data_IF_608892665895
#
_entry.id   IF_608892665895
#
_cell.length_a   1.000
_cell.length_b   1.000
_cell.length_c   1.000
_cell.angle_alpha   90.00
_cell.angle_beta   90.00
_cell.angle_gamma   90.00
#
_symmetry.space_group_name_H-M   'P 1'
#
loop_
_entity.id
_entity.type
_entity.pdbx_description
1 polymer ?
#
# COMPACT_ATOMS: atom_id res chain seq x y z
N UNK A 1 -8.06 -11.49 18.41
CA UNK A 1 -9.13 -11.41 18.23
C UNK A 1 -9.26 -10.05 17.10
N UNK A 2 -10.60 -9.95 16.28
CA UNK A 2 -10.34 -8.48 15.42
C UNK A 2 -9.84 -7.45 15.67
N UNK A 3 -10.47 -7.02 16.76
CA UNK A 3 -10.04 -5.69 17.32
C UNK A 3 -8.61 -5.35 17.90
N UNK A 4 -7.75 -7.00 18.52
CA UNK A 4 -5.85 -6.32 18.50
C UNK A 4 -5.66 -6.62 16.91
N UNK A 5 -5.89 -7.15 15.99
CA UNK A 5 -5.49 -7.38 14.70
C UNK A 5 -5.67 -5.87 14.14
N UNK A 6 -6.46 -4.83 14.43
CA UNK A 6 -6.41 -3.94 13.70
C UNK A 6 -6.05 -2.82 14.54
N UNK A 7 -5.71 -2.66 15.88
CA UNK A 7 -5.00 -2.16 16.97
C UNK A 7 -3.26 -2.68 16.05
N UNK A 8 -3.03 -3.49 16.11
CA UNK A 8 -1.66 -4.13 15.33
C UNK A 8 -1.53 -3.42 14.17
N UNK A 9 -2.08 -3.52 13.35
CA UNK A 9 -2.31 -2.94 11.68
C UNK A 9 -2.11 -1.19 12.01
N UNK A 10 -2.75 -0.63 12.76
CA UNK A 10 -2.22 0.90 13.21
C UNK A 10 -0.69 1.19 13.75
N UNK A 11 -0.76 0.08 14.84
CA UNK A 11 0.66 0.52 15.16
C UNK A 11 2.19 0.14 14.51
N UNK A 12 1.90 -1.03 13.66
CA UNK A 12 2.58 -1.39 12.91
C UNK A 12 3.03 0.12 11.73
N UNK A 13 2.08 0.47 11.19
CA UNK A 13 1.69 1.24 10.39
C UNK A 13 2.66 2.81 10.83
N UNK A 14 2.21 2.92 12.21
CA UNK A 14 2.99 4.09 12.74
C UNK A 14 4.32 4.20 12.83
N UNK A 15 4.69 2.89 13.33
CA UNK A 15 5.70 2.62 13.80
C UNK A 15 6.97 2.75 12.40
N UNK A 16 6.70 2.24 10.96
CA UNK A 16 6.99 2.11 10.22
C UNK A 16 7.15 3.41 9.32
N UNK A 17 6.47 4.49 9.80
CA UNK A 17 6.85 5.70 9.04
C UNK A 17 8.03 6.56 9.10
N UNK A 18 8.89 6.28 9.93
CA UNK A 18 10.45 6.83 9.62
C UNK A 18 11.24 5.82 8.08
N UNK A 19 10.82 4.51 8.54
CA UNK A 19 11.32 3.67 6.66
C UNK A 19 10.97 4.49 5.66
N UNK A 20 8.84 4.50 5.87
CA UNK A 20 8.55 5.10 4.90
C UNK A 20 8.62 6.48 4.15
N UNK A 21 9.25 6.96 5.02
CA UNK A 21 9.87 8.61 5.30
C UNK A 21 11.29 8.53 4.23
N UNK A 22 12.22 7.64 4.60
CA UNK A 22 13.23 7.19 3.65
C UNK A 22 13.06 7.21 2.27
N UNK A 23 11.87 6.04 2.36
CA UNK A 23 11.69 5.45 0.58
C UNK A 23 11.08 6.84 -0.15
N UNK A 24 10.19 7.57 0.74
CA UNK A 24 9.34 8.45 -0.04
C UNK A 24 10.49 9.73 -0.35
N UNK A 25 11.95 10.06 0.62
CA UNK A 25 13.00 10.85 0.28
C UNK A 25 13.40 10.37 -1.25
N UNK A 26 13.57 9.00 -1.37
CA UNK A 26 14.25 8.04 -2.32
C UNK A 26 13.39 8.43 -3.92
N UNK A 27 12.20 8.15 -3.59
CA UNK A 27 10.78 8.05 -4.52
C UNK A 27 11.08 9.94 -5.44
N UNK A 28 11.13 11.17 -4.15
CA UNK A 28 11.33 12.49 -4.97
C UNK A 28 12.88 12.25 -5.53
N UNK A 29 13.61 11.67 -5.11
CA UNK A 29 14.90 12.21 -5.89
C UNK A 29 14.89 11.26 -7.37
N UNK A 30 14.03 10.05 -7.08
CA UNK A 30 14.24 9.76 -8.88
C UNK A 30 13.29 10.05 -9.43
N UNK A 31 12.72 10.44 -9.14
CA UNK A 31 11.46 11.84 -9.47
C UNK A 31 11.83 12.96 -10.02
N UNK A 32 12.89 13.73 -9.52
CA UNK A 32 14.16 14.40 -10.29
C UNK A 32 14.55 13.91 -10.83
N UNK A 33 15.48 13.08 -11.18
CA UNK A 33 16.26 12.86 -11.85
C UNK A 33 16.20 12.11 -13.42
N UNK A 34 14.42 11.58 -13.03
CA UNK A 34 14.54 11.19 -14.33
C UNK A 34 13.41 12.22 -15.42
N UNK A 35 12.44 13.12 -14.52
CA UNK A 35 11.76 14.17 -15.09
C UNK A 35 10.54 13.38 -15.12
N UNK A 36 9.95 12.26 -14.47
CA UNK A 36 8.70 11.57 -15.13
C UNK A 36 7.61 11.90 -13.75
N UNK A 37 6.67 12.19 -13.82
CA UNK A 37 5.72 12.40 -13.26
C UNK A 37 5.36 11.27 -12.90
N UNK A 38 4.94 10.72 -11.90
CA UNK A 38 4.07 9.65 -11.46
C UNK A 38 2.44 10.16 -11.81
N UNK A 39 2.36 9.62 -12.15
CA UNK A 39 0.35 9.87 -12.56
C UNK A 39 -0.54 8.25 -12.22
N UNK A 40 -1.73 8.65 -11.74
CA UNK A 40 -2.83 7.55 -11.24
C UNK A 40 -3.90 7.63 -11.94
N UNK A 41 -5.00 6.94 -12.81
CA UNK A 41 -6.11 7.48 -13.53
C UNK A 41 -7.53 8.01 -12.46
N UNK A 42 -7.06 7.71 -10.88
CA UNK A 42 -7.86 7.73 -10.18
C UNK A 42 -7.83 9.35 -9.62
N UNK A 43 -7.05 9.83 -10.28
CA UNK A 43 -6.34 11.43 -9.55
C UNK A 43 -7.46 12.62 -10.39
N UNK A 44 -7.81 12.37 -11.64
CA UNK A 44 -8.48 12.62 -12.78
C UNK A 44 -10.28 12.83 -11.76
N UNK A 45 -10.64 11.90 -11.19
CA UNK A 45 -12.00 11.46 -10.57
C UNK A 45 -11.90 12.51 -9.09
N UNK A 46 -10.94 12.81 -8.65
CA UNK A 46 -11.07 13.87 -7.59
C UNK A 46 -11.38 15.13 -7.83
N UNK A 47 -11.30 16.03 -9.75
CA UNK A 47 -12.58 16.75 -9.44
C UNK A 47 -13.94 16.22 -9.79
N UNK A 48 -14.40 15.22 -9.85
CA UNK A 48 -15.87 15.07 -9.87
C UNK A 48 -16.93 15.20 -8.61
N UNK A 49 -17.63 15.04 -9.00
CA UNK A 49 -18.99 15.62 -7.37
C UNK A 49 -18.72 14.81 -6.95
N UNK A 50 -19.42 15.07 -5.61
CA UNK A 50 -19.18 13.82 -4.13
C UNK A 50 -19.49 12.77 -3.72
N UNK A 51 -20.50 12.68 -4.80
CA UNK A 51 -20.70 10.78 -4.53
C UNK A 51 -19.98 9.89 -5.55
N UNK A 52 -18.74 10.68 -6.59
CA UNK A 52 -17.55 10.12 -7.01
C UNK A 52 -16.67 10.11 -6.19
N UNK A 53 -16.74 11.26 -5.46
CA UNK A 53 -15.41 11.24 -3.81
C UNK A 53 -15.33 10.01 -3.16
N UNK A 54 -17.13 9.94 -2.43
CA UNK A 54 -17.43 9.53 -1.60
C UNK A 54 -16.92 7.15 -2.41
N UNK A 55 -17.58 7.35 -3.62
CA UNK A 55 -17.19 6.06 -4.63
C UNK A 55 -15.48 5.97 -4.43
N UNK A 56 -14.80 6.74 -5.16
CA UNK A 56 -13.34 6.52 -5.16
C UNK A 56 -12.68 5.94 -3.61
N UNK A 57 -13.29 7.02 -3.03
CA UNK A 57 -12.33 6.66 -1.27
C UNK A 57 -12.89 5.51 -0.64
N UNK A 58 -13.92 4.65 -0.81
CA UNK A 58 -14.46 3.60 -0.35
C UNK A 58 -13.88 2.27 -1.45
N UNK A 59 -13.99 2.54 -2.48
CA UNK A 59 -12.84 1.52 -3.40
C UNK A 59 -11.52 1.57 -2.65
N UNK A 60 -10.96 2.97 -2.51
CA UNK A 60 -9.30 3.13 -1.96
C UNK A 60 -9.39 2.84 -0.82
N UNK A 61 -9.93 3.23 -0.33
CA UNK A 61 -9.69 2.67 1.22
C UNK A 61 -10.51 1.16 1.95
N UNK A 62 -10.91 0.54 1.37
CA UNK A 62 -11.98 -0.23 1.76
C UNK A 62 -11.78 -1.88 0.93
N UNK A 63 -12.15 -1.38 -0.49
CA UNK A 63 -12.26 -2.76 -1.59
C UNK A 63 -10.92 -3.20 -1.95
N UNK A 64 -9.76 -2.21 -1.99
CA UNK A 64 -8.72 -2.66 -2.45
C UNK A 64 -8.51 -3.13 -1.57
N UNK A 65 -7.64 -2.44 -0.47
CA UNK A 65 -7.20 -3.52 0.37
C UNK A 65 -7.69 -4.97 0.91
N UNK A 66 -8.99 -4.95 0.75
CA UNK A 66 -9.37 -6.30 0.57
C UNK A 66 -9.17 -6.95 -0.43
N UNK A 67 -9.29 -6.60 -1.06
CA UNK A 67 -8.93 -7.48 -2.37
C UNK A 67 -7.15 -7.95 -2.57
N UNK A 68 -6.59 -6.86 -2.54
CA UNK A 68 -5.12 -6.72 -2.62
C UNK A 68 -4.49 -7.61 -1.27
N UNK A 69 -4.93 -7.27 -0.29
CA UNK A 69 -4.24 -8.40 0.78
C UNK A 69 -5.11 -9.89 0.46
N UNK A 70 -6.22 -10.03 0.32
CA UNK A 70 -6.29 -11.14 0.01
C UNK A 70 -5.41 -12.12 -1.41
N UNK A 71 -5.57 -11.58 -2.45
CA UNK A 71 -4.75 -11.83 -3.48
C UNK A 71 -3.11 -11.94 -2.89
N UNK A 72 -2.67 -11.14 -2.61
CA UNK A 72 -0.90 -10.54 -2.45
C UNK A 72 -0.76 -11.24 -0.90
N UNK A 73 -1.23 -11.44 0.07
CA UNK A 73 -1.03 -11.79 1.23
C UNK A 73 -1.72 -13.26 1.58
N UNK A 74 -2.83 -13.42 1.28
CA UNK A 74 -3.50 -14.76 1.35
C UNK A 74 -2.95 -15.52 0.38
N UNK A 75 -3.01 -15.00 -0.59
CA UNK A 75 -2.50 -15.96 -1.94
C UNK A 75 -0.92 -16.20 -2.31
N UNK A 76 -0.63 -15.18 -3.10
CA UNK A 76 0.76 -15.11 -3.42
C UNK A 76 2.02 -15.35 -2.14
N UNK A 77 2.07 -14.20 -1.42
CA UNK A 77 2.75 -14.80 -0.27
C UNK A 77 2.50 -15.90 0.33
N UNK A 78 1.75 -16.14 1.03
CA UNK A 78 1.62 -17.65 1.49
C UNK A 78 1.88 -18.65 0.61
N UNK A 79 1.50 -18.59 -0.72
CA UNK A 79 1.99 -19.49 -1.60
C UNK A 79 3.93 -19.72 -1.39
N UNK A 80 4.53 -18.94 -1.55
CA UNK A 80 5.37 -18.68 -1.78
C UNK A 80 6.75 -18.50 -0.27
N UNK A 81 5.88 -18.18 0.58
CA UNK A 81 6.65 -18.87 2.31
C UNK A 81 6.53 -20.10 2.01
N UNK A 82 5.36 -21.00 1.74
CA UNK A 82 5.38 -22.54 2.15
C UNK A 82 6.73 -23.10 1.48
N UNK A 83 7.44 -22.49 0.55
CA UNK A 83 8.71 -22.69 -0.13
C UNK A 83 9.71 -22.53 0.10
N UNK A 84 9.52 -20.91 0.20
CA UNK A 84 10.92 -20.17 0.76
C UNK A 84 11.08 -19.36 1.33
N UNK A 85 12.27 -18.97 2.17
CA UNK A 85 12.15 -17.91 3.24
C UNK A 85 11.40 -16.80 2.94
N UNK A 86 11.28 -16.34 4.26
CA UNK A 86 10.55 -14.62 4.42
C UNK A 86 11.04 -13.45 3.54
N UNK A 87 12.52 -13.33 3.35
CA UNK A 87 12.75 -12.76 2.27
C UNK A 87 12.80 -12.59 1.45
N UNK A 88 12.79 -13.83 0.70
CA UNK A 88 12.87 -13.80 -0.80
C UNK A 88 11.20 -14.01 -1.23
N UNK A 89 10.25 -14.40 -0.58
CA UNK A 89 8.72 -14.36 -0.72
C UNK A 89 8.72 -12.86 -0.48
N UNK A 90 8.83 -12.26 0.51
CA UNK A 90 8.90 -10.46 0.30
C UNK A 90 8.82 -9.70 -0.23
N UNK A 91 10.53 -10.18 -0.77
CA UNK A 91 10.95 -9.43 -1.60
C UNK A 91 10.11 -9.26 -2.97
N UNK A 92 10.13 -11.05 -3.37
CA UNK A 92 9.44 -10.96 -4.81
C UNK A 92 7.84 -10.86 -4.62
N UNK A 93 7.19 -10.28 -3.78
CA UNK A 93 5.72 -10.04 -3.33
C UNK A 93 5.62 -8.62 -4.06
N UNK A 94 6.84 -8.10 -3.26
CA UNK A 94 6.92 -6.70 -2.83
C UNK A 94 6.87 -5.90 -4.13
N UNK A 95 8.17 -6.74 -4.93
CA UNK A 95 8.02 -6.11 -6.36
C UNK A 95 6.71 -5.89 -7.34
N UNK A 96 6.21 -7.59 -7.25
CA UNK A 96 5.34 -7.80 -8.54
C UNK A 96 4.12 -6.49 -7.98
N UNK A 97 3.81 -6.26 -6.49
CA UNK A 97 3.17 -5.08 -5.99
C UNK A 97 3.27 -3.63 -6.30
N UNK A 98 4.62 -3.80 -6.26
CA UNK A 98 5.27 -2.15 -6.67
C UNK A 98 5.01 -1.99 -8.41
N UNK A 99 5.26 -3.02 -9.08
CA UNK A 99 5.32 -2.75 -10.44
C UNK A 99 4.29 -2.82 -11.56
N UNK A 100 2.81 -3.98 -10.45
CA UNK A 100 2.21 -3.34 -11.63
C UNK A 100 1.07 -2.32 -11.19
N UNK A 101 1.25 -1.45 -10.47
CA UNK A 101 1.14 0.17 -9.97
C UNK A 101 0.81 1.12 -10.73
N UNK A 102 -0.07 1.81 -12.05
CA UNK A 102 0.05 2.10 -12.63
C UNK A 102 0.83 3.59 -12.85
N UNK A 103 1.35 4.08 -11.64
CA UNK A 103 2.47 5.19 -11.36
C UNK A 103 3.55 5.41 -11.72
N UNK A 104 4.17 3.84 -12.01
CA UNK A 104 5.36 4.00 -12.94
C UNK A 104 6.46 3.71 -11.90
N UNK A 105 7.76 3.40 -12.52
CA UNK A 105 8.81 3.11 -12.06
C UNK A 105 9.37 4.02 -10.61
N UNK A 106 9.30 5.01 -11.03
CA UNK A 106 9.48 6.17 -9.54
C UNK A 106 8.90 5.67 -8.80
N UNK A 107 8.07 5.39 -8.41
CA UNK A 107 7.12 4.69 -7.05
C UNK A 107 7.61 3.60 -6.54
N UNK A 108 8.40 2.68 -7.41
CA UNK A 108 8.49 0.94 -6.47
C UNK A 108 9.27 1.03 -5.49
N UNK A 109 9.86 2.05 -5.10
CA UNK A 109 10.98 2.02 -3.39
C UNK A 109 9.75 2.34 -2.47
N UNK A 110 8.83 2.84 -2.77
CA UNK A 110 7.55 3.52 -1.58
C UNK A 110 6.56 2.42 -1.63
N UNK A 111 6.19 1.94 -2.66
CA UNK A 111 4.66 0.84 -2.43
C UNK A 111 5.45 -0.44 -2.29
N UNK A 112 6.61 -0.90 -3.09
CA UNK A 112 7.34 -1.95 -2.44
C UNK A 112 7.47 -1.91 -0.76
N UNK A 113 7.90 -0.84 -0.52
CA UNK A 113 8.20 -0.75 0.82
C UNK A 113 6.91 -0.89 2.03
N UNK A 114 5.71 -0.27 1.44
CA UNK A 114 4.72 -0.85 2.02
C UNK A 114 4.38 -2.46 1.84
N UNK A 115 4.56 -2.30 0.62
CA UNK A 115 4.14 -4.11 0.11
C UNK A 115 4.83 -5.03 1.16
N UNK A 116 6.63 -4.34 1.31
CA UNK A 116 6.97 -5.53 2.45
C UNK A 116 6.61 -5.40 3.64
N UNK A 117 6.09 -4.28 4.62
CA UNK A 117 5.19 -3.72 5.55
C UNK A 117 4.34 -4.83 5.76
N UNK A 118 3.36 -4.91 4.85
CA UNK A 118 2.45 -5.86 5.00
C UNK A 118 2.69 -7.30 4.62
N UNK A 119 3.76 -7.88 4.09
CA UNK A 119 4.37 -8.82 4.19
C UNK A 119 4.81 -9.27 5.76
N UNK A 120 5.85 -8.16 5.92
CA UNK A 120 5.95 -8.56 8.11
C UNK A 120 5.22 -8.45 8.74
N UNK A 121 3.60 -7.79 8.97
CA UNK A 121 2.08 -7.82 9.18
C UNK A 121 1.71 -9.21 9.16
N UNK A 122 1.53 -9.76 7.95
CA UNK A 122 1.42 -11.14 7.66
C UNK A 122 1.68 -12.11 7.97
N UNK A 123 3.19 -12.12 7.84
CA UNK A 123 4.16 -13.59 8.67
C UNK A 123 4.26 -13.32 10.45
N UNK A 124 4.07 -11.92 11.17
CA UNK A 124 3.94 -11.79 12.58
C UNK A 124 2.43 -11.84 12.89
N UNK A 125 1.70 -11.60 12.26
CA UNK A 125 0.40 -11.69 13.11
C UNK A 125 -0.66 -13.18 12.76
N UNK A 126 -0.08 -13.74 10.79
CA UNK A 126 -0.47 -14.48 10.71
C UNK A 126 -2.00 -14.38 9.89
N UNK A 127 -2.72 -12.96 10.51
CA UNK A 127 -4.28 -12.55 9.93
C UNK A 127 -3.51 -11.75 9.03
N UNK A 128 -4.84 -11.36 8.18
CA UNK A 128 -4.97 -9.89 7.33
C UNK A 128 -5.57 -8.83 7.62
N UNK A 129 -6.52 -9.22 8.72
CA UNK A 129 -6.91 -7.88 9.23
C UNK A 129 -6.03 -7.34 9.54
N UNK A 130 -4.47 -6.84 10.23
CA UNK A 130 -3.66 -6.09 10.57
C UNK A 130 -3.45 -5.68 9.52
N UNK A 131 -3.46 -6.53 8.25
CA UNK A 131 -2.68 -5.97 7.14
C UNK A 131 -3.30 -5.33 6.41
N UNK A 132 -4.38 -5.66 6.41
CA UNK A 132 -5.84 -4.91 5.51
C UNK A 132 -5.56 -3.31 6.12
N UNK A 133 -5.54 -3.47 7.67
CA UNK A 133 -6.01 -2.26 8.30
C UNK A 133 -4.85 -1.22 8.03
N UNK A 134 -3.40 -1.83 8.19
CA UNK A 134 -2.27 -0.83 7.91
C UNK A 134 -2.61 -0.47 6.20
N UNK A 135 -3.10 -1.44 5.23
CA UNK A 135 -3.26 -0.41 4.13
C UNK A 135 -4.27 0.55 3.63
N UNK A 136 -5.16 -0.16 4.67
CA UNK A 136 -6.60 0.90 4.48
C UNK A 136 -6.34 2.07 5.37
N UNK A 137 -5.62 2.23 6.09
CA UNK A 137 -4.81 3.54 6.46
C UNK A 137 -4.16 4.59 5.78
N UNK A 138 -2.89 3.38 5.17
CA UNK A 138 -2.50 4.36 4.28
C UNK A 138 -3.22 4.90 2.92
N UNK A 139 -3.70 4.05 2.46
CA UNK A 139 -4.61 4.82 1.24
C UNK A 139 -5.68 5.71 1.66
N UNK A 140 -6.86 5.39 2.93
CA UNK A 140 -7.41 6.52 3.12
C UNK A 140 -6.95 7.85 3.63
N UNK A 141 -5.37 7.91 4.04
CA UNK A 141 -4.53 9.05 4.50
C UNK A 141 -4.68 9.52 2.66
N UNK A 142 -3.79 8.92 1.79
CA UNK A 142 -3.45 9.61 0.76
C UNK A 142 -4.68 9.95 0.10
N UNK A 143 -5.48 9.36 -0.06
CA UNK A 143 -6.97 9.02 -0.89
C UNK A 143 -7.76 10.69 -0.05
N UNK A 144 -7.54 11.05 1.09
CA UNK A 144 -7.70 11.82 1.77
C UNK A 144 -7.15 13.44 1.38
N UNK A 145 -5.52 13.48 1.49
CA UNK A 145 -4.59 14.59 1.02
C UNK A 145 -4.98 14.74 -0.45
N UNK A 146 -5.24 13.66 -1.23
CA UNK A 146 -5.59 14.39 -2.69
C UNK A 146 -6.83 15.07 -2.81
N UNK A 147 -8.14 14.08 -2.07
CA UNK A 147 -8.80 15.18 -2.01
C UNK A 147 -9.06 16.62 -1.58
N UNK A 148 -8.06 16.64 -0.69
CA UNK A 148 -8.07 18.19 0.08
C UNK A 148 -7.05 18.80 -0.73
N UNK A 149 -6.08 18.85 -1.26
CA UNK A 149 -5.30 19.17 -2.06
C UNK A 149 -5.08 19.14 -4.08
N UNK A 150 -5.85 18.68 -4.57
CA UNK A 150 -6.30 18.52 -5.91
C UNK A 150 -7.78 19.16 -6.15
N UNK A 151 -8.56 18.99 -5.37
CA UNK A 151 -9.72 20.17 -5.25
C UNK A 151 -9.76 21.57 -5.23
#
# INVERSE_FOLDING_TARGET
GALIEIGMGIATYLAFLPAMAVLFIITTQLINLSGQTPTHPIIKLFAGPPRTLVMIYLLASVVAPILEETMFRGALFHHLRGRNGWWLSALLVSLIFAIIHPQGWTLVPVLGGLSMQFCFLREWRGSLIASMTAHALNNGIVATLGILLLR
#
